data_IF_791119898850
#
_entry.id   IF_791119898850
#
_cell.length_a   1.000
_cell.length_b   1.000
_cell.length_c   1.000
_cell.angle_alpha   90.00
_cell.angle_beta   90.00
_cell.angle_gamma   90.00
#
_symmetry.space_group_name_H-M   'P 1'
#
loop_
_entity.id
_entity.type
_entity.pdbx_description
1 polymer ?
#
# COMPACT_ATOMS: atom_id res chain seq x y z
N UNK A 1 8.19 -6.31 10.10
CA UNK A 1 6.93 -5.71 10.30
C UNK A 1 5.73 -6.70 10.42
N UNK A 2 4.77 -7.12 10.62
CA UNK A 2 3.90 -7.90 10.25
C UNK A 2 2.40 -7.21 9.42
N UNK A 3 2.21 -7.69 8.10
CA UNK A 3 1.53 -7.14 7.17
C UNK A 3 0.67 -8.07 6.39
N UNK A 4 -0.50 -7.44 6.28
CA UNK A 4 -1.80 -8.53 5.03
C UNK A 4 -1.11 -8.27 3.86
N UNK A 5 -1.34 -8.83 3.23
CA UNK A 5 -1.77 -8.31 1.65
C UNK A 5 -2.70 -8.95 1.02
N UNK A 6 -3.50 -8.00 0.69
CA UNK A 6 -5.23 -8.62 0.27
C UNK A 6 -4.74 -8.45 -0.98
N UNK A 7 -5.05 -9.58 -2.07
CA UNK A 7 -4.58 -9.29 -3.62
C UNK A 7 -3.45 -9.64 -4.19
N UNK A 8 -3.43 -10.97 -4.35
CA UNK A 8 -2.11 -11.89 -5.13
C UNK A 8 -1.56 -11.12 -6.77
N UNK A 9 -2.37 -10.20 -7.24
CA UNK A 9 -2.15 -9.86 -8.36
C UNK A 9 -0.56 -9.40 -8.74
N UNK A 10 0.16 -8.97 -9.87
CA UNK A 10 1.39 -8.72 -10.49
C UNK A 10 1.82 -7.76 -9.74
N UNK A 11 1.22 -7.07 -9.10
CA UNK A 11 2.38 -5.92 -8.05
C UNK A 11 1.62 -6.09 -6.77
N UNK A 12 0.50 -6.57 -5.89
CA UNK A 12 1.08 -7.16 -4.73
C UNK A 12 1.40 -8.48 -4.18
N UNK A 13 1.95 -9.26 -5.44
CA UNK A 13 2.48 -10.12 -5.42
C UNK A 13 4.06 -9.84 -5.39
N UNK A 14 4.61 -9.30 -6.20
CA UNK A 14 5.70 -8.70 -6.36
C UNK A 14 5.92 -7.87 -4.74
N UNK A 15 4.70 -7.03 -4.43
CA UNK A 15 5.30 -6.06 -3.29
C UNK A 15 5.57 -6.93 -1.99
N UNK A 16 4.94 -8.30 -1.34
CA UNK A 16 4.88 -9.36 -0.85
C UNK A 16 6.30 -10.34 -0.75
N UNK A 17 6.44 -9.98 -1.89
CA UNK A 17 8.62 -10.87 -2.15
C UNK A 17 9.35 -9.75 -1.78
N UNK A 18 9.29 -8.42 -2.25
CA UNK A 18 10.04 -7.46 -1.53
C UNK A 18 10.17 -7.44 -0.16
N UNK A 19 8.90 -7.14 0.59
CA UNK A 19 8.70 -7.24 1.78
C UNK A 19 9.11 -8.25 2.52
N UNK A 20 9.10 -9.49 2.26
CA UNK A 20 9.84 -11.05 2.61
C UNK A 20 11.60 -10.96 2.40
N UNK A 21 11.88 -10.57 1.43
CA UNK A 21 13.47 -10.25 1.48
C UNK A 21 14.14 -9.14 2.40
N UNK A 22 13.23 -8.28 3.07
CA UNK A 22 13.68 -7.32 3.95
C UNK A 22 13.49 -7.30 4.83
N UNK A 23 12.84 -8.82 5.75
CA UNK A 23 12.41 -9.19 6.63
C UNK A 23 11.74 -8.75 7.76
N UNK A 24 10.73 -8.48 6.22
CA UNK A 24 8.71 -8.64 7.09
C UNK A 24 8.24 -9.85 7.28
N UNK A 25 6.86 -9.83 7.85
CA UNK A 25 6.07 -11.18 7.98
C UNK A 25 5.19 -11.23 7.64
N UNK A 26 4.78 -11.53 6.29
CA UNK A 26 3.22 -10.99 4.91
C UNK A 26 2.50 -12.63 5.13
N UNK A 27 1.44 -12.00 5.94
CA UNK A 27 0.23 -12.86 5.93
C UNK A 27 -0.46 -12.47 4.19
N UNK A 28 -1.03 -13.12 3.47
CA UNK A 28 -1.88 -13.34 2.08
C UNK A 28 -2.94 -13.73 1.81
N UNK A 29 -3.97 -12.83 1.36
CA UNK A 29 -4.91 -13.64 1.33
C UNK A 29 -5.24 -13.32 -0.57
N UNK A 30 -5.96 -13.82 -1.19
CA UNK A 30 -6.36 -13.96 -2.81
C UNK A 30 -7.44 -14.92 -3.24
N UNK A 31 -8.50 -14.48 -3.73
CA UNK A 31 -9.22 -15.45 -4.16
C UNK A 31 -9.40 -16.66 -5.10
N UNK A 32 -8.04 -16.80 -5.34
CA UNK A 32 -7.28 -17.85 -5.74
C UNK A 32 -6.25 -18.50 -5.42
N UNK A 33 -6.89 -19.72 -4.03
CA UNK A 33 -6.41 -20.72 -3.21
C UNK A 33 -5.16 -20.92 -4.24
N UNK A 34 -5.15 -21.72 -5.26
CA UNK A 34 -3.64 -21.70 -5.84
C UNK A 34 -2.40 -20.37 -6.18
N UNK A 35 -3.26 -19.05 -6.03
CA UNK A 35 -2.21 -18.18 -6.17
C UNK A 35 -1.48 -17.78 -4.22
N UNK A 36 -2.31 -18.22 -3.63
CA UNK A 36 -1.80 -18.05 -2.13
C UNK A 36 -0.68 -19.16 -2.04
N UNK A 37 -1.26 -20.48 -2.33
CA UNK A 37 -0.17 -21.66 -2.14
C UNK A 37 1.12 -21.25 -2.91
N UNK A 38 1.51 -20.33 -3.91
CA UNK A 38 2.64 -20.11 -5.08
C UNK A 38 3.11 -18.77 -4.10
N UNK A 39 2.72 -18.18 -3.08
CA UNK A 39 3.71 -16.99 -2.22
C UNK A 39 3.64 -18.22 -0.68
N UNK A 40 3.48 -19.12 -0.51
CA UNK A 40 3.74 -20.08 0.64
C UNK A 40 4.38 -20.42 0.24
N UNK A 41 5.12 -20.78 -0.67
CA UNK A 41 6.00 -21.52 -1.07
C UNK A 41 7.18 -20.44 -1.30
N UNK A 42 7.07 -18.81 -1.37
CA UNK A 42 7.75 -18.06 -1.29
C UNK A 42 8.14 -17.58 0.41
N UNK A 43 7.93 -18.10 1.32
CA UNK A 43 7.76 -18.05 2.77
C UNK A 43 6.63 -16.72 3.44
N UNK A 44 5.45 -16.77 2.49
CA UNK A 44 4.42 -15.83 2.80
C UNK A 44 3.66 -16.82 3.76
N UNK A 45 3.14 -16.46 4.93
CA UNK A 45 1.44 -17.38 5.44
C UNK A 45 0.36 -17.06 4.73
N UNK A 46 -0.02 -17.86 4.03
CA UNK A 46 -1.10 -18.04 3.66
C UNK A 46 -2.70 -18.35 3.81
N UNK A 47 -3.43 -17.67 3.31
CA UNK A 47 -4.73 -17.27 4.13
C UNK A 47 -5.93 -17.74 3.53
N UNK A 48 -6.81 -18.73 4.04
CA UNK A 48 -8.01 -19.32 3.35
C UNK A 48 -9.54 -18.66 3.26
N UNK A 49 -9.40 -17.25 4.08
CA UNK A 49 -10.08 -16.67 4.35
C UNK A 49 -10.05 -15.12 5.03
N UNK A 50 -10.77 -14.10 4.76
CA UNK A 50 -10.61 -12.72 5.75
C UNK A 50 -10.31 -13.19 7.41
N UNK A 51 -11.46 -14.10 8.25
CA UNK A 51 -11.01 -14.21 9.10
C UNK A 51 -9.97 -15.05 9.82
N UNK A 52 -9.40 -15.90 8.86
CA UNK A 52 -8.23 -16.61 9.06
C UNK A 52 -7.08 -15.67 8.68
N UNK A 53 -6.98 -14.93 7.27
CA UNK A 53 -6.01 -13.90 7.40
C UNK A 53 -5.61 -12.97 8.96
N UNK A 54 -7.16 -12.31 9.47
CA UNK A 54 -6.79 -11.40 10.74
C UNK A 54 -6.66 -11.95 11.89
N UNK A 55 -6.56 -13.40 12.06
CA UNK A 55 -5.90 -14.86 13.31
C UNK A 55 -4.72 -14.92 12.84
N UNK A 56 -4.31 -14.38 12.28
CA UNK A 56 -2.27 -14.74 12.21
C UNK A 56 -1.73 -13.50 12.35
N UNK A 57 -2.60 -12.48 12.76
CA UNK A 57 -1.90 -10.85 12.55
C UNK A 57 -1.97 -11.14 13.95
N UNK A 58 -0.92 -10.01 14.45
CA UNK A 58 -0.84 -9.44 15.73
C UNK A 58 -1.49 -8.12 15.91
N UNK A 59 -2.47 -7.44 16.76
CA UNK A 59 -2.89 -6.54 16.76
C UNK A 59 -1.81 -5.20 17.59
N UNK A 60 -1.59 -3.88 16.89
CA UNK A 60 -3.16 -3.63 16.13
C UNK A 60 -2.18 -3.96 14.42
N UNK A 61 -3.17 -4.66 13.45
CA UNK A 61 -2.95 -5.09 12.45
C UNK A 61 -2.88 -4.15 11.24
N UNK A 62 -2.17 -4.49 10.39
CA UNK A 62 -1.86 -4.15 9.63
C UNK A 62 -2.30 -4.14 7.79
N UNK A 63 -3.53 -3.73 6.94
CA UNK A 63 -3.74 -4.72 5.71
C UNK A 63 -3.61 -3.93 4.72
N UNK A 64 -3.04 -4.02 3.64
CA UNK A 64 -2.82 -3.82 2.49
C UNK A 64 -3.64 -4.47 1.74
N UNK A 65 -4.43 -3.58 1.15
CA UNK A 65 -5.36 -3.60 -0.32
C UNK A 65 -5.00 -3.43 -1.66
N UNK A 66 -4.60 -4.67 -2.50
CA UNK A 66 -4.17 -4.39 -4.12
C UNK A 66 -5.63 -5.08 -4.92
N UNK A 67 -6.52 -4.80 -4.53
CA UNK A 67 -7.48 -5.36 -5.28
C UNK A 67 -8.24 -3.96 -6.28
N UNK A 68 -8.93 -4.61 -7.19
CA UNK A 68 -9.22 -3.18 -8.54
C UNK A 68 -9.99 -2.62 -7.30
N UNK A 69 -10.48 -1.11 -7.91
CA UNK A 69 -10.87 0.17 -7.02
C UNK A 69 -12.45 -0.14 -6.89
N UNK A 70 -13.66 -0.76 -8.09
CA UNK A 70 -14.65 -1.45 -7.98
C UNK A 70 -15.25 -2.33 -6.96
N UNK A 71 -14.15 -3.24 -6.17
CA UNK A 71 -14.16 -4.22 -5.26
C UNK A 71 -14.04 -3.41 -3.79
N UNK A 72 -13.09 -2.29 -3.62
CA UNK A 72 -12.69 -1.92 -2.45
C UNK A 72 -13.17 -1.98 -1.59
N UNK A 73 -14.73 -1.16 -1.85
CA UNK A 73 -15.61 -1.02 -0.81
C UNK A 73 -16.22 -2.63 -0.18
N UNK A 74 -16.52 -3.20 -0.78
CA UNK A 74 -16.48 -4.52 -0.74
C UNK A 74 -15.46 -4.99 -0.08
N UNK A 75 -14.25 -5.41 -0.04
CA UNK A 75 -13.42 -5.99 0.75
C UNK A 75 -13.25 -5.07 1.69
N UNK A 76 -13.72 -3.80 2.46
CA UNK A 76 -13.60 -3.33 3.38
C UNK A 76 -14.80 -3.56 3.99
N UNK A 77 -15.98 -3.43 3.49
CA UNK A 77 -17.26 -4.38 4.50
C UNK A 77 -17.22 -5.54 4.82
N UNK A 78 -16.21 -6.68 4.10
CA UNK A 78 -16.44 -7.85 4.79
C UNK A 78 -15.10 -7.94 5.53
N UNK A 79 -14.06 -7.06 6.19
CA UNK A 79 -13.05 -6.86 7.06
C UNK A 79 -13.50 -6.07 7.97
N UNK A 80 -14.14 -5.33 8.01
CA UNK A 80 -14.30 -4.56 8.86
C UNK A 80 -15.43 -4.94 10.51
N UNK A 81 -15.85 -5.99 10.37
CA UNK A 81 -16.29 -6.59 11.11
C UNK A 81 -15.44 -7.52 11.99
N UNK A 82 -14.02 -8.05 11.31
CA UNK A 82 -12.94 -8.34 11.50
C UNK A 82 -12.23 -8.02 12.90
N UNK A 83 -11.75 -6.42 12.57
CA UNK A 83 -11.01 -5.13 12.60
C UNK A 83 -11.39 -4.93 14.32
N UNK A 84 -10.25 -4.12 14.29
CA UNK A 84 -10.08 -3.82 15.71
C UNK A 84 -9.78 -1.98 15.97
N UNK A 85 -10.40 -1.13 16.84
CA UNK A 85 -9.07 -0.48 17.21
C UNK A 85 -8.15 -0.30 17.16
N UNK A 86 -7.37 0.57 16.14
CA UNK A 86 -5.99 0.87 16.26
C UNK A 86 -5.63 -0.40 14.85
N UNK A 87 -6.38 -1.01 14.11
CA UNK A 87 -5.85 -1.73 13.11
C UNK A 87 -5.95 -0.52 11.83
N UNK A 88 -4.58 -0.67 10.91
CA UNK A 88 -4.12 -0.20 9.78
C UNK A 88 -5.02 -0.57 7.98
N UNK A 89 -5.94 0.26 7.93
CA UNK A 89 -6.57 -0.54 6.64
C UNK A 89 -5.40 0.18 5.09
N UNK A 90 -4.68 -0.46 4.36
CA UNK A 90 -3.95 0.24 3.31
C UNK A 90 -4.55 0.35 1.97
N UNK A 91 -5.15 1.24 1.52
CA UNK A 91 -5.20 1.24 -0.39
C UNK A 91 -4.76 1.15 -1.17
N UNK A 92 -3.64 0.34 -1.64
CA UNK A 92 -3.08 0.41 -2.49
C UNK A 92 -2.87 0.52 -3.52
N UNK A 93 -4.26 0.29 -4.40
CA UNK A 93 -4.99 0.24 -5.62
C UNK A 93 -5.15 1.61 -6.68
N UNK A 94 -5.89 1.68 -7.27
CA UNK A 94 -6.08 3.32 -7.89
C UNK A 94 -7.49 3.28 -8.05
N UNK A 95 -7.85 4.14 -6.44
CA UNK A 95 -9.00 4.08 -6.18
C UNK A 95 -8.95 5.93 -6.52
N UNK A 96 -10.99 6.07 -6.78
CA UNK A 96 -10.65 7.39 -6.65
C UNK A 96 -10.93 8.07 -5.05
N UNK A 97 -9.76 9.21 -5.11
CA UNK A 97 -9.52 9.67 -4.04
C UNK A 97 -10.36 10.66 -2.90
N UNK A 98 -11.61 10.53 -3.27
CA UNK A 98 -12.85 10.98 -3.00
C UNK A 98 -13.51 10.26 -2.55
N UNK A 99 -13.46 8.55 -2.76
CA UNK A 99 -13.85 7.93 -1.76
C UNK A 99 -12.79 7.64 -0.53
N UNK A 100 -11.82 7.43 -1.17
CA UNK A 100 -10.42 7.39 0.01
C UNK A 100 -11.04 8.68 1.33
N UNK A 101 -11.38 9.45 1.11
CA UNK A 101 -11.73 10.79 2.04
C UNK A 101 -13.21 9.88 2.86
N UNK A 102 -14.19 9.62 2.11
CA UNK A 102 -15.59 8.91 2.07
C UNK A 102 -14.77 7.83 3.30
N UNK A 103 -14.38 6.95 2.94
CA UNK A 103 -13.95 6.00 3.49
C UNK A 103 -13.32 6.09 4.81
N UNK A 104 -12.17 6.69 4.92
CA UNK A 104 -11.77 7.32 6.26
C UNK A 104 -12.66 7.43 6.98
N UNK A 105 -13.63 8.64 6.60
CA UNK A 105 -14.58 8.93 7.85
C UNK A 105 -15.36 8.13 8.23
N UNK A 106 -15.75 6.46 7.34
CA UNK A 106 -16.45 5.69 8.27
C UNK A 106 -16.09 4.91 8.76
N UNK A 107 -14.42 4.88 8.82
CA UNK A 107 -13.62 3.88 9.54
C UNK A 107 -13.17 4.85 11.25
N UNK A 108 -13.04 5.97 10.74
CA UNK A 108 -12.52 6.90 12.14
C UNK A 108 -13.17 6.83 13.20
N UNK A 109 -14.99 6.96 13.25
CA UNK A 109 -15.57 6.48 14.35
C UNK A 109 -15.26 5.16 15.15
N UNK A 110 -15.31 4.00 14.12
CA UNK A 110 -14.42 2.29 14.40
C UNK A 110 -13.01 2.24 14.98
N UNK A 111 -11.92 3.12 15.18
CA UNK A 111 -10.88 3.50 15.78
C UNK A 111 -10.02 2.64 14.61
N UNK A 112 -10.66 2.72 13.00
CA UNK A 112 -10.00 1.67 12.47
C UNK A 112 -9.55 3.22 11.42
N UNK A 113 -7.78 3.00 11.36
CA UNK A 113 -7.29 3.85 10.50
C UNK A 113 -7.02 3.19 8.94
N UNK A 114 -7.09 4.30 8.17
CA UNK A 114 -7.36 4.23 6.37
C UNK A 114 -6.44 5.17 5.89
N UNK A 115 -5.25 4.21 5.00
CA UNK A 115 -4.51 5.18 4.33
C UNK A 115 -4.28 5.03 3.04
N UNK A 116 -4.52 5.90 1.89
CA UNK A 116 -4.54 5.76 0.46
C UNK A 116 -3.12 6.00 -0.21
N UNK A 117 -2.43 4.77 -0.94
CA UNK A 117 -1.18 4.62 -1.61
C UNK A 117 -1.02 4.71 -3.00
N UNK A 118 -1.13 6.49 -3.99
CA UNK A 118 -0.76 5.92 -5.23
C UNK A 118 0.13 5.28 -5.15
N UNK A 119 0.35 4.11 -6.02
CA UNK A 119 1.89 3.53 -6.07
C UNK A 119 1.75 3.43 -7.45
N UNK A 120 3.67 3.63 -8.41
CA UNK A 120 3.81 3.22 -9.42
C UNK A 120 5.12 2.93 -9.42
N UNK A 121 5.55 1.66 -10.47
CA UNK A 121 6.48 0.69 -10.56
C UNK A 121 5.97 -0.59 -11.38
N UNK A 122 4.73 -1.04 -11.51
CA UNK A 122 4.04 -1.86 -12.37
C UNK A 122 5.31 -3.12 -12.14
N UNK A 123 5.03 -3.52 -13.45
CA UNK A 123 5.92 -5.17 -13.32
C UNK A 123 7.56 -4.96 -13.31
N UNK A 124 8.16 -4.07 -13.14
CA UNK A 124 9.85 -3.75 -12.68
C UNK A 124 9.79 -3.74 -11.13
N UNK A 125 8.55 -3.03 -10.37
CA UNK A 125 8.77 -2.73 -9.05
C UNK A 125 9.26 -3.99 -7.76
N UNK A 126 9.33 -5.23 -8.29
CA UNK A 126 9.72 -6.32 -7.65
C UNK A 126 11.70 -5.93 -7.29
N UNK A 127 12.42 -5.43 -8.64
CA UNK A 127 13.55 -5.00 -8.51
C UNK A 127 14.08 -3.70 -7.93
N UNK A 128 13.27 -2.97 -9.14
CA UNK A 128 13.42 -1.39 -8.66
C UNK A 128 12.52 -0.78 -7.45
N UNK A 129 11.95 -0.87 -7.17
CA UNK A 129 10.92 -0.54 -5.81
C UNK A 129 9.78 0.38 -6.60
N UNK A 130 9.26 0.74 -5.64
CA UNK A 130 7.26 1.84 -5.98
C UNK A 130 7.83 2.76 -5.61
N UNK A 131 7.72 3.61 -6.86
CA UNK A 131 7.41 5.08 -6.26
C UNK A 131 5.64 5.21 -5.40
N UNK A 132 6.03 6.67 -4.32
CA UNK A 132 4.13 6.12 -3.45
C UNK A 132 4.38 7.39 -3.31
N UNK A 133 2.83 7.78 -3.32
CA UNK A 133 2.34 9.18 -2.84
C UNK A 133 1.46 8.67 -1.75
N UNK A 134 1.21 8.91 -0.74
CA UNK A 134 0.75 8.37 0.70
C UNK A 134 0.05 9.64 1.53
N UNK A 135 -1.52 9.52 1.43
CA UNK A 135 -2.46 10.03 1.89
C UNK A 135 -3.02 9.55 3.39
N UNK A 136 -2.87 10.03 4.47
CA UNK A 136 -3.24 9.36 5.30
C UNK A 136 -3.23 10.41 6.78
N UNK A 137 -3.47 10.36 7.81
CA UNK A 137 -2.95 10.56 9.38
C UNK A 137 -1.18 10.42 9.46
N UNK A 138 -1.04 11.88 9.71
CA UNK A 138 1.23 12.02 10.01
C UNK A 138 1.62 10.49 10.97
N UNK A 139 0.98 10.36 11.94
CA UNK A 139 1.17 9.68 13.02
C UNK A 139 1.42 8.22 12.22
N UNK A 140 0.44 7.79 11.94
CA UNK A 140 0.22 6.48 11.28
C UNK A 140 0.54 6.30 9.89
N UNK A 141 1.12 7.31 9.35
CA UNK A 141 1.92 7.55 8.00
C UNK A 141 3.44 6.99 8.61
N UNK A 142 3.80 7.05 9.62
CA UNK A 142 5.00 7.62 10.24
C UNK A 142 5.34 6.49 10.76
N UNK A 143 4.37 5.78 11.10
CA UNK A 143 4.46 4.14 12.09
C UNK A 143 4.46 3.27 10.90
N UNK A 144 3.97 3.59 9.93
CA UNK A 144 3.72 2.67 8.52
C UNK A 144 5.61 2.64 7.88
N UNK A 145 6.71 3.94 7.94
CA UNK A 145 7.75 4.27 7.48
C UNK A 145 8.47 2.97 7.06
N UNK A 146 9.04 1.98 7.88
CA UNK A 146 9.48 0.86 7.62
C UNK A 146 8.96 -0.13 6.24
N UNK A 147 7.68 0.12 5.90
CA UNK A 147 7.09 -0.80 4.76
C UNK A 147 7.25 -0.20 3.50
N UNK A 148 7.26 1.25 3.99
CA UNK A 148 6.68 2.17 2.46
C UNK A 148 8.57 2.15 2.24
N UNK A 149 9.65 2.59 2.98
CA UNK A 149 11.34 2.73 2.61
C UNK A 149 11.32 1.40 2.29
N UNK A 150 10.70 0.19 2.38
CA UNK A 150 11.04 -1.46 1.64
C UNK A 150 10.68 -1.17 0.70
N UNK A 151 9.48 -0.81 0.56
CA UNK A 151 8.80 -0.81 -1.19
C UNK A 151 9.48 0.25 -2.30
N UNK A 152 10.20 1.14 -1.35
CA UNK A 152 10.45 2.39 -2.09
C UNK A 152 11.65 1.78 -3.22
N UNK A 153 12.36 2.31 -4.31
CA UNK A 153 13.48 2.05 -4.71
C UNK A 153 14.94 2.43 -4.26
N UNK A 154 14.52 3.81 -2.99
CA UNK A 154 15.96 4.22 -2.54
C UNK A 154 16.52 4.71 -3.59
N UNK A 155 17.63 5.67 -3.19
CA UNK A 155 18.10 6.82 -3.70
C UNK A 155 19.33 6.11 -5.19
N UNK A 156 19.20 4.83 -4.75
CA UNK A 156 20.03 4.36 -6.22
C UNK A 156 21.41 4.82 -6.33
N UNK A 157 21.83 4.97 -7.95
CA UNK A 157 22.81 5.87 -8.43
C UNK A 157 22.93 6.77 -8.93
N UNK A 158 21.68 7.06 -8.97
CA UNK A 158 21.35 8.87 -9.63
C UNK A 158 21.40 9.63 -8.74
N UNK A 159 22.95 11.00 -9.73
CA UNK A 159 23.70 11.66 -9.40
C UNK A 159 21.83 13.07 -8.86
N UNK A 160 22.17 13.49 -7.74
CA UNK A 160 21.39 14.63 -7.30
C UNK A 160 21.72 15.75 -8.56
N UNK A 161 20.44 16.38 -8.62
CA UNK A 161 20.08 17.96 -9.54
C UNK A 161 20.81 18.56 -8.96
N UNK A 162 22.13 19.49 -9.54
CA UNK A 162 23.02 20.54 -8.92
C UNK A 162 22.09 21.71 -8.69
N UNK A 163 22.51 22.14 -7.21
CA UNK A 163 22.06 23.12 -6.68
C UNK A 163 20.54 23.07 -6.07
N UNK A 164 20.36 21.40 -5.87
CA UNK A 164 19.57 21.52 -5.04
C UNK A 164 19.88 21.10 -3.19
N UNK A 165 18.69 21.78 -2.33
CA UNK A 165 19.63 21.88 -1.31
C UNK A 165 19.86 20.30 -0.24
N UNK A 166 20.29 20.02 0.32
CA UNK A 166 20.30 19.01 1.34
C UNK A 166 19.70 18.20 1.44
N UNK A 167 19.00 16.38 1.34
CA UNK A 167 18.04 15.99 1.37
C UNK A 167 16.69 16.27 2.73
N UNK A 168 15.75 16.53 2.15
CA UNK A 168 14.90 16.97 2.90
C UNK A 168 13.34 15.88 3.06
N UNK A 169 13.51 14.79 3.79
CA UNK A 169 12.48 14.23 3.57
C UNK A 169 12.80 12.84 2.89
N UNK A 170 11.41 12.02 2.35
CA UNK A 170 11.52 10.98 1.72
C UNK A 170 11.49 11.15 0.44
N UNK A 171 10.68 12.42 -0.42
CA UNK A 171 11.03 12.11 -1.54
C UNK A 171 12.07 11.53 -2.44
N UNK A 172 13.37 11.90 -2.13
CA UNK A 172 14.67 11.33 -2.99
C UNK A 172 14.56 10.00 -3.11
N UNK A 173 13.80 8.93 -1.93
CA UNK A 173 13.85 8.11 -1.58
C UNK A 173 12.72 7.01 -2.72
N UNK A 174 11.95 7.76 -3.40
CA UNK A 174 10.67 7.67 -4.28
C UNK A 174 9.44 7.34 -3.32
N UNK A 175 9.30 7.68 -2.57
CA UNK A 175 8.19 7.63 -1.12
C UNK A 175 7.84 9.06 -0.64
N UNK A 176 6.56 9.70 -0.38
CA UNK A 176 6.30 11.28 0.54
C UNK A 176 4.70 10.87 0.96
N UNK A 177 4.82 11.69 1.89
CA UNK A 177 3.51 11.24 2.74
C UNK A 177 3.19 13.12 1.90
N UNK A 178 1.44 12.98 1.26
CA UNK A 178 1.32 13.92 0.40
C UNK A 178 0.19 14.84 1.19
N UNK A 179 -0.26 14.38 2.13
CA UNK A 179 -1.47 15.04 2.83
C UNK A 179 -2.37 14.29 3.07
N UNK A 180 -3.33 14.58 4.06
CA UNK A 180 -4.53 13.54 4.81
C UNK A 180 -5.30 12.60 3.66
N UNK A 181 -6.05 12.33 4.33
CA UNK A 181 -6.65 11.49 3.31
C UNK A 181 -7.21 11.26 1.99
N UNK A 182 -7.18 10.79 1.04
CA UNK A 182 -7.19 10.76 -0.51
C UNK A 182 -5.70 11.64 -1.16
N UNK A 183 -4.71 12.11 -0.74
CA UNK A 183 -3.97 13.31 -1.14
C UNK A 183 -3.01 12.23 -1.52
N UNK A 184 -2.93 10.92 -1.01
CA UNK A 184 -1.55 9.98 -2.33
C UNK A 184 -2.67 9.79 -3.43
N UNK A 185 -4.10 8.94 -2.96
CA UNK A 185 -3.79 8.85 -4.93
C UNK A 185 -4.66 9.88 -5.99
N UNK A 186 -4.87 11.13 -5.06
CA UNK A 186 -5.19 12.56 -6.10
C UNK A 186 -3.76 12.69 -6.55
N UNK A 187 -2.93 13.16 -5.76
CA UNK A 187 -1.58 13.67 -6.32
C UNK A 187 -1.16 12.48 -7.30
N UNK A 188 -1.10 10.71 -7.30
CA UNK A 188 -0.78 10.16 -8.40
C UNK A 188 -1.48 10.02 -9.51
N UNK A 189 -2.99 10.51 -9.39
CA UNK A 189 -3.71 10.61 -10.54
C UNK A 189 -3.93 11.92 -11.49
N UNK A 190 -3.13 13.27 -10.50
CA UNK A 190 -3.24 14.26 -11.35
C UNK A 190 -1.38 14.22 -11.85
N UNK A 191 -0.67 13.69 -11.70
CA UNK A 191 0.69 13.59 -12.38
C UNK A 191 0.64 12.83 -14.04
N UNK A 192 -0.10 11.83 -14.19
CA UNK A 192 -0.46 11.44 -15.81
C UNK A 192 -1.54 12.96 -16.26
N UNK A 193 -2.01 13.68 -15.98
CA UNK A 193 -2.20 14.82 -16.60
C UNK A 193 -0.94 16.14 -16.86
N UNK A 194 0.15 15.95 -15.71
CA UNK A 194 0.85 17.19 -15.80
C UNK A 194 1.90 16.60 -16.62
N UNK A 195 1.97 15.04 -16.51
CA UNK A 195 3.41 14.50 -17.41
C UNK A 195 3.49 13.72 -18.51
N UNK A 196 1.66 13.49 -19.02
CA UNK A 196 1.86 13.08 -20.24
C UNK A 196 0.48 13.76 -20.47
N UNK A 197 0.42 15.55 -21.04
CA UNK A 197 -0.70 15.95 -21.77
C UNK A 197 -1.13 16.19 -23.30
N UNK A 198 -0.29 15.53 -24.24
CA UNK A 198 -0.16 15.54 -25.32
C UNK A 198 -0.24 13.76 -25.91
N UNK A 199 -0.39 12.90 -25.01
CA UNK A 199 -1.00 11.81 -25.75
C UNK A 199 -1.91 11.21 -26.17
N UNK A 200 -1.94 11.65 -27.46
CA UNK A 200 -2.95 10.54 -28.17
C UNK A 200 -4.11 9.55 -27.22
N UNK A 201 -5.30 9.85 -27.57
CA UNK A 201 -6.26 8.33 -26.77
C UNK A 201 -6.23 7.54 -28.03
#
# INVERSE_FOLDING_TARGET
MNIAMVGLGRMGGNMVERLIRNGHTCVVFDRSQETVKKYEAKKATGASSYADMISKLPAPRIIWLMVPAGVVDQTIHELVPLLSSGDVLIDGGNSYYVDDIRRAKELAPKGIHYVDVGTSGGVWGLDRGYCMMIGGEPAIVKHLDPIFATLAPGIGNIDRTPGRPEKTGTAEDGYLHCGPNGAGHFVKLSLIHISEPTRPY
#
